data_IF_082189526283
#
_entry.id   IF_082189526283
#
_cell.length_a   1.000
_cell.length_b   1.000
_cell.length_c   1.000
_cell.angle_alpha   90.00
_cell.angle_beta   90.00
_cell.angle_gamma   90.00
#
_symmetry.space_group_name_H-M   'P 1'
#
loop_
_entity.id
_entity.type
_entity.pdbx_description
1 polymer ?
#
# COMPACT_ATOMS: atom_id res chain seq x y z
N UNK A 1 -5.39 3.74 -39.65
CA UNK A 1 -4.64 3.93 -38.16
C UNK A 1 -4.40 4.60 -37.13
N UNK A 2 -4.82 5.26 -36.38
CA UNK A 2 -4.06 6.38 -35.50
C UNK A 2 -4.41 6.09 -33.96
N UNK A 3 -3.05 5.86 -33.67
CA UNK A 3 -2.66 5.29 -32.46
C UNK A 3 -3.25 6.25 -31.08
N UNK A 4 -3.52 5.56 -30.40
CA UNK A 4 -3.91 6.51 -28.97
C UNK A 4 -2.66 6.41 -28.17
N UNK A 5 -2.07 8.16 -28.30
CA UNK A 5 -1.27 8.71 -27.64
C UNK A 5 -2.21 9.19 -25.92
N UNK A 6 -1.20 8.55 -24.99
CA UNK A 6 -1.72 8.76 -23.57
C UNK A 6 -1.73 9.86 -23.27
N UNK A 7 -2.99 10.74 -22.75
CA UNK A 7 -2.82 12.20 -22.52
C UNK A 7 -3.98 12.92 -23.48
N UNK A 8 -4.99 12.57 -24.37
CA UNK A 8 -6.05 13.10 -25.17
C UNK A 8 -7.30 12.95 -25.06
N UNK A 9 -7.51 12.82 -23.79
CA UNK A 9 -9.46 12.92 -23.44
C UNK A 9 -9.60 14.02 -22.51
N UNK A 10 -8.22 14.67 -22.20
CA UNK A 10 -9.21 15.83 -20.85
C UNK A 10 -9.47 17.10 -21.46
N UNK A 11 -9.51 17.66 -22.98
CA UNK A 11 -10.33 18.40 -23.32
C UNK A 11 -12.34 18.41 -23.53
N UNK A 12 -12.16 17.05 -24.02
CA UNK A 12 -13.28 16.64 -24.81
C UNK A 12 -14.41 16.18 -23.98
N UNK A 13 -13.29 15.25 -22.52
CA UNK A 13 -14.17 14.74 -21.10
C UNK A 13 -14.20 16.09 -20.85
N UNK A 14 -13.42 17.15 -20.54
CA UNK A 14 -14.06 18.29 -19.35
C UNK A 14 -15.10 18.51 -20.21
N UNK A 15 -15.51 19.53 -21.47
CA UNK A 15 -16.51 19.92 -22.26
C UNK A 15 -17.78 18.56 -21.79
N UNK A 16 -17.79 17.61 -21.67
CA UNK A 16 -18.57 16.89 -21.93
C UNK A 16 -19.65 16.78 -20.31
N UNK A 17 -17.98 16.89 -18.99
CA UNK A 17 -18.30 16.91 -18.18
C UNK A 17 -19.27 18.29 -17.99
N UNK A 18 -18.90 19.59 -18.56
CA UNK A 18 -19.57 20.86 -18.29
C UNK A 18 -20.29 21.31 -18.89
N UNK A 19 -20.88 19.98 -19.88
CA UNK A 19 -22.25 20.14 -20.76
C UNK A 19 -23.21 19.46 -19.25
N UNK A 20 -22.78 18.38 -19.25
CA UNK A 20 -23.30 17.44 -18.05
C UNK A 20 -23.65 18.31 -17.05
N UNK A 21 -23.13 18.91 -16.63
CA UNK A 21 -23.18 19.80 -14.86
C UNK A 21 -24.26 20.98 -15.61
N UNK A 22 -23.79 21.88 -16.44
CA UNK A 22 -24.95 22.71 -17.00
C UNK A 22 -26.63 22.46 -17.03
N UNK A 23 -26.65 20.83 -17.78
CA UNK A 23 -27.69 20.22 -17.96
C UNK A 23 -28.56 19.95 -16.93
N UNK A 24 -27.87 19.06 -15.69
CA UNK A 24 -28.03 18.69 -14.53
C UNK A 24 -28.32 19.37 -13.32
N UNK A 25 -29.24 20.70 -12.74
CA UNK A 25 -29.00 21.36 -12.36
C UNK A 25 -28.83 20.93 -10.76
N UNK A 26 -29.49 19.84 -10.70
CA UNK A 26 -29.99 19.09 -9.36
C UNK A 26 -28.98 17.70 -9.25
N UNK A 27 -27.60 18.19 -9.95
CA UNK A 27 -26.84 17.13 -9.92
C UNK A 27 -26.28 17.17 -8.49
N UNK A 28 -25.83 16.23 -7.42
CA UNK A 28 -25.59 16.19 -6.07
C UNK A 28 -24.14 16.87 -5.93
N UNK A 29 -23.63 17.79 -5.46
CA UNK A 29 -22.24 18.58 -5.32
C UNK A 29 -21.20 17.40 -4.75
N UNK A 30 -20.24 17.37 -5.45
CA UNK A 30 -19.20 16.55 -4.73
C UNK A 30 -18.76 17.16 -3.76
N UNK A 31 -19.25 16.91 -2.64
CA UNK A 31 -18.44 16.95 -1.10
C UNK A 31 -17.65 16.01 -0.68
N UNK A 32 -16.79 16.24 -0.18
CA UNK A 32 -16.15 15.07 0.75
C UNK A 32 -16.92 15.87 1.81
N UNK A 33 -17.82 15.09 2.23
CA UNK A 33 -18.16 14.67 3.97
C UNK A 33 -16.80 14.68 4.57
N UNK A 34 -17.08 14.78 5.78
CA UNK A 34 -15.57 14.75 6.69
C UNK A 34 -15.15 13.52 6.79
N UNK A 35 -16.04 12.68 7.00
CA UNK A 35 -15.95 11.19 7.26
C UNK A 35 -15.42 10.90 6.17
N UNK A 36 -15.96 11.21 4.87
CA UNK A 36 -15.34 10.61 3.50
C UNK A 36 -13.67 11.14 3.25
N UNK A 37 -13.39 12.56 3.86
CA UNK A 37 -11.83 13.39 4.37
C UNK A 37 -11.18 12.20 4.70
N UNK A 38 -11.49 11.94 6.25
CA UNK A 38 -11.02 11.15 6.91
C UNK A 38 -10.67 9.69 6.63
N UNK A 39 -11.46 9.06 6.23
CA UNK A 39 -11.61 7.55 5.20
C UNK A 39 -10.14 7.47 4.33
N UNK A 40 -10.27 8.72 3.63
CA UNK A 40 -9.26 9.16 2.27
C UNK A 40 -7.50 9.13 3.19
N UNK A 41 -7.73 9.90 3.82
CA UNK A 41 -6.23 10.14 4.91
C UNK A 41 -5.67 8.69 5.45
N UNK A 42 -6.60 7.84 6.16
CA UNK A 42 -6.10 6.84 6.37
C UNK A 42 -5.89 5.28 5.33
N UNK A 43 -6.67 5.93 4.17
CA UNK A 43 -6.05 5.15 3.71
C UNK A 43 -4.96 5.68 2.49
N UNK A 44 -4.51 6.81 2.19
CA UNK A 44 -3.64 7.26 1.45
C UNK A 44 -2.75 7.02 1.77
N UNK A 45 -2.47 7.30 3.60
CA UNK A 45 -1.04 6.67 4.83
C UNK A 45 -0.85 5.32 4.69
N UNK A 46 -2.01 4.43 4.87
CA UNK A 46 -1.46 2.74 4.55
C UNK A 46 -0.94 2.55 3.07
N UNK A 47 -1.28 3.22 2.35
CA UNK A 47 -0.60 3.39 0.66
C UNK A 47 0.68 3.47 0.58
N UNK A 48 1.07 4.76 1.39
CA UNK A 48 2.70 5.01 1.48
C UNK A 48 3.23 4.14 2.72
N UNK A 49 2.73 3.75 3.55
CA UNK A 49 3.56 2.49 4.13
C UNK A 49 3.56 1.16 3.75
N UNK A 50 2.49 0.44 2.82
CA UNK A 50 2.72 -0.46 1.58
C UNK A 50 3.91 -0.24 0.29
N UNK A 51 3.82 0.83 0.03
CA UNK A 51 4.82 1.39 -0.57
C UNK A 51 6.38 1.29 0.00
N UNK A 52 6.38 1.82 0.88
CA UNK A 52 7.61 1.28 2.15
C UNK A 52 8.32 0.34 2.49
N UNK A 53 7.38 -0.24 2.88
CA UNK A 53 7.42 -2.21 3.18
C UNK A 53 7.87 -2.96 1.91
N UNK A 54 7.51 -2.64 0.98
CA UNK A 54 7.56 -3.07 -0.31
C UNK A 54 9.05 -2.56 -0.96
N UNK A 55 9.87 -1.13 -0.78
CA UNK A 55 11.33 -0.94 -1.24
C UNK A 55 11.91 -1.92 -0.08
N UNK A 56 11.79 -1.75 1.41
CA UNK A 56 12.20 -2.19 2.34
C UNK A 56 12.33 -3.59 2.12
N UNK A 57 11.31 -4.28 2.05
CA UNK A 57 11.69 -6.16 1.60
C UNK A 57 12.13 -5.98 0.31
N UNK A 58 12.69 -5.76 -0.94
CA UNK A 58 13.30 -5.13 -1.85
C UNK A 58 15.10 -5.09 -1.86
N UNK A 59 15.30 -4.23 -1.08
CA UNK A 59 16.01 -3.94 -0.40
C UNK A 59 16.95 -5.29 0.49
N UNK A 60 15.83 -5.51 1.21
CA UNK A 60 16.26 -6.95 2.30
C UNK A 60 16.77 -7.97 1.53
N UNK A 61 15.81 -8.14 0.23
CA UNK A 61 16.31 -9.29 -0.29
C UNK A 61 17.28 -9.13 -0.80
N UNK A 62 17.85 -8.17 -1.43
CA UNK A 62 19.48 -7.72 -2.21
C UNK A 62 20.51 -8.46 -0.94
N UNK A 63 20.56 -7.90 0.69
CA UNK A 63 21.42 -8.12 0.97
C UNK A 63 21.39 -9.37 1.45
N UNK A 64 20.42 -10.23 1.82
CA UNK A 64 20.36 -11.61 1.94
C UNK A 64 20.77 -12.37 0.70
N UNK A 65 20.42 -11.88 -0.33
CA UNK A 65 21.36 -12.34 -1.98
C UNK A 65 22.48 -12.62 -1.50
N UNK A 66 23.08 -11.22 -1.03
CA UNK A 66 25.13 -10.79 -0.53
C UNK A 66 25.38 -11.70 -0.08
N UNK A 67 24.49 -12.05 1.32
CA UNK A 67 25.26 -12.65 2.10
C UNK A 67 25.17 -14.65 1.88
N UNK A 68 23.72 -14.81 1.17
CA UNK A 68 23.56 -16.22 0.93
C UNK A 68 22.35 -16.65 0.11
N UNK A 69 22.71 -16.72 -1.08
CA UNK A 69 21.40 -16.72 -2.13
C UNK A 69 20.64 -18.03 -1.86
N UNK A 70 20.68 -18.95 -1.08
CA UNK A 70 20.30 -20.06 -0.76
C UNK A 70 19.08 -19.65 0.14
N UNK A 71 19.40 -18.76 1.21
CA UNK A 71 18.66 -18.39 2.17
C UNK A 71 17.35 -17.33 1.80
N UNK A 72 17.56 -16.51 0.13
CA UNK A 72 16.68 -15.67 0.10
C UNK A 72 15.13 -16.07 0.30
N UNK A 73 14.52 -15.40 0.88
CA UNK A 73 13.01 -15.19 1.38
C UNK A 73 12.31 -15.60 0.10
N UNK A 74 11.26 -16.57 0.25
CA UNK A 74 10.04 -16.65 -0.87
C UNK A 74 9.28 -15.34 -1.21
N UNK A 75 9.10 -15.80 -2.29
CA UNK A 75 7.64 -14.69 -3.05
C UNK A 75 6.78 -14.63 -1.88
N UNK A 76 5.82 -13.13 -2.25
CA UNK A 76 5.03 -12.32 -0.97
C UNK A 76 4.74 -13.62 0.98
N UNK A 77 6.53 -13.72 1.11
CA UNK A 77 6.25 -14.58 2.38
C UNK A 77 6.55 -13.45 3.69
N UNK A 78 7.43 -12.40 3.51
CA UNK A 78 7.84 -11.42 4.90
C UNK A 78 6.67 -10.39 5.39
N UNK A 79 5.49 -10.08 4.65
CA UNK A 79 4.44 -9.76 5.10
C UNK A 79 4.06 -10.91 6.23
N UNK A 80 4.18 -12.31 6.62
CA UNK A 80 3.75 -13.03 7.41
C UNK A 80 5.29 -13.01 8.62
N UNK A 81 4.84 -12.86 9.89
CA UNK A 81 5.77 -13.06 11.65
C UNK A 81 6.61 -13.95 11.20
N UNK A 82 5.97 -14.82 10.96
CA UNK A 82 6.92 -16.66 11.01
C UNK A 82 8.35 -16.58 10.41
N UNK A 83 8.21 -16.10 8.86
CA UNK A 83 8.87 -15.67 7.79
C UNK A 83 9.94 -14.62 8.00
N UNK A 84 9.80 -14.41 9.07
CA UNK A 84 10.53 -12.60 9.74
C UNK A 84 11.41 -13.57 10.81
N UNK A 85 10.56 -14.10 11.26
CA UNK A 85 11.25 -14.31 12.54
C UNK A 85 12.16 -15.76 12.13
N UNK A 86 12.05 -16.65 11.30
CA UNK A 86 13.34 -17.63 10.87
C UNK A 86 14.10 -16.84 10.11
N UNK A 87 13.73 -16.07 9.52
CA UNK A 87 14.76 -14.97 8.39
C UNK A 87 15.97 -14.29 9.54
N UNK A 88 15.42 -13.80 11.13
CA UNK A 88 16.04 -12.64 11.84
C UNK A 88 16.89 -13.91 12.36
N UNK A 89 16.45 -14.80 13.18
CA UNK A 89 17.08 -15.64 13.72
C UNK A 89 18.46 -16.41 13.10
N UNK A 90 18.39 -16.06 11.41
CA UNK A 90 19.15 -16.72 10.66
C UNK A 90 20.31 -15.31 10.99
N UNK A 91 20.10 -14.59 10.36
CA UNK A 91 20.94 -13.03 10.53
C UNK A 91 21.48 -12.69 11.87
N UNK A 92 21.34 -13.20 13.05
CA UNK A 92 22.03 -12.89 13.63
C UNK A 92 23.10 -14.01 14.41
N UNK A 93 23.25 -14.88 13.27
CA UNK A 93 24.17 -15.74 13.49
C UNK A 93 24.99 -15.37 12.49
N UNK A 94 24.83 -14.37 11.04
CA UNK A 94 26.10 -14.02 10.29
C UNK A 94 26.68 -12.51 10.94
N UNK A 95 28.00 -12.61 10.62
CA UNK A 95 28.80 -11.39 11.27
C UNK A 95 29.01 -10.48 10.06
N UNK A 96 28.90 -9.09 10.47
CA UNK A 96 29.42 -8.21 9.68
C UNK A 96 28.31 -7.11 9.06
N UNK A 97 28.92 -5.78 8.50
CA UNK A 97 27.34 -4.92 8.32
C UNK A 97 26.24 -5.03 7.06
N UNK A 98 26.65 -6.00 6.73
CA UNK A 98 25.29 -6.64 5.57
C UNK A 98 24.47 -7.26 5.83
N UNK A 99 25.04 -8.35 7.79
CA UNK A 99 24.06 -8.69 8.41
C UNK A 99 23.11 -8.04 8.99
N UNK A 100 24.08 -6.57 9.86
CA UNK A 100 23.24 -5.77 10.68
C UNK A 100 22.60 -4.60 10.19
N UNK A 101 22.62 -4.81 8.72
CA UNK A 101 21.74 -3.68 8.05
C UNK A 101 20.39 -4.51 7.88
N UNK A 102 20.79 -5.76 7.30
CA UNK A 102 19.57 -6.49 7.01
C UNK A 102 18.82 -6.68 7.94
N UNK A 103 18.87 -7.07 9.50
CA UNK A 103 18.66 -6.97 10.61
C UNK A 103 17.64 -5.92 10.98
N UNK A 104 18.05 -4.70 10.78
CA UNK A 104 17.72 -3.41 11.10
C UNK A 104 16.48 -3.16 9.76
N UNK A 105 16.30 -3.82 8.19
CA UNK A 105 15.56 -3.54 7.60
C UNK A 105 14.28 -4.61 7.64
N UNK A 106 14.38 -5.82 8.64
CA UNK A 106 13.66 -6.67 9.03
C UNK A 106 13.08 -6.28 10.09
N UNK A 107 13.51 -5.59 11.38
CA UNK A 107 12.97 -4.75 12.07
C UNK A 107 11.76 -3.29 11.52
N UNK A 108 12.39 -2.76 10.45
CA UNK A 108 11.28 -2.07 9.86
C UNK A 108 9.98 -2.79 9.48
N UNK A 109 10.36 -3.80 8.66
CA UNK A 109 9.40 -4.39 7.65
C UNK A 109 8.53 -5.07 8.85
N UNK A 110 8.89 -5.51 9.68
CA UNK A 110 7.90 -6.24 10.96
C UNK A 110 7.16 -4.87 11.75
N UNK A 111 7.66 -3.59 11.64
CA UNK A 111 7.00 -2.12 12.00
C UNK A 111 6.00 -1.43 11.09
N UNK A 112 6.70 -1.73 10.26
CA UNK A 112 5.25 -1.15 8.94
C UNK A 112 4.65 -1.89 8.74
N UNK A 113 4.43 -3.71 9.08
CA UNK A 113 3.57 -4.84 8.95
C UNK A 113 2.14 -4.13 10.13
N UNK A 114 2.62 -4.22 11.07
CA UNK A 114 2.11 -3.91 12.72
C UNK A 114 1.39 -2.41 12.20
N UNK A 115 1.75 -1.51 11.57
CA UNK A 115 1.24 -0.21 11.65
C UNK A 115 0.21 -0.17 10.05
N UNK A 116 0.18 -1.03 9.11
CA UNK A 116 -0.36 -1.43 7.88
C UNK A 116 -1.38 -1.81 8.54
N UNK A 117 -1.44 -2.95 9.49
CA UNK A 117 -2.55 -4.16 10.00
C UNK A 117 -3.40 -3.19 10.85
N UNK A 118 -2.65 -2.29 11.72
CA UNK A 118 -3.75 -1.63 12.09
C UNK A 118 -4.39 -0.48 11.49
N UNK A 119 -3.97 0.49 10.48
CA UNK A 119 -4.38 0.93 9.80
C UNK A 119 -5.67 0.65 8.80
N UNK A 120 -5.64 -0.60 8.62
CA UNK A 120 -6.56 -1.96 7.71
C UNK A 120 -7.43 -1.67 9.06
N UNK A 121 -7.29 -2.22 10.17
CA UNK A 121 -8.40 -2.39 11.15
C UNK A 121 -9.26 -1.06 11.49
N UNK A 122 -8.55 0.08 11.52
CA UNK A 122 -9.13 1.18 11.78
C UNK A 122 -10.10 1.77 10.56
N UNK A 123 -9.81 1.50 9.40
CA UNK A 123 -10.80 1.59 8.42
C UNK A 123 -11.50 0.99 8.38
N UNK A 124 -11.47 -0.17 8.15
CA UNK A 124 -12.61 -1.05 8.15
C UNK A 124 -13.42 -1.45 9.85
N UNK A 125 -13.14 -0.66 10.36
CA UNK A 125 -14.22 -0.15 11.54
C UNK A 125 -15.22 0.54 11.00
N UNK A 126 -14.05 1.72 10.35
CA UNK A 126 -14.68 3.53 9.82
C UNK A 126 -15.87 2.65 8.41
N UNK A 127 -15.29 2.14 7.83
CA UNK A 127 -15.91 1.89 6.55
C UNK A 127 -17.45 1.01 6.98
N UNK A 128 -17.37 -0.09 8.21
CA UNK A 128 -18.77 -0.57 8.55
C UNK A 128 -19.54 0.21 9.03
N UNK A 129 -19.15 1.44 9.83
CA UNK A 129 -20.40 2.31 10.68
C UNK A 129 -20.67 3.34 9.35
N UNK A 130 -20.16 3.44 7.96
CA UNK A 130 -20.46 4.38 7.47
C UNK A 130 -21.00 4.12 6.10
N UNK A 131 -20.70 2.97 5.23
CA UNK A 131 -20.82 2.65 3.95
C UNK A 131 -20.66 0.94 4.02
N UNK A 132 -21.46 -0.35 5.02
CA UNK A 132 -21.30 -1.28 5.56
C UNK A 132 -21.19 -1.94 3.64
N UNK A 133 -22.21 -1.47 2.93
CA UNK A 133 -22.09 -2.28 1.62
C UNK A 133 -20.65 -2.44 0.71
N UNK A 134 -20.17 -1.66 0.83
CA UNK A 134 -18.51 -1.00 0.28
C UNK A 134 -17.43 -2.62 1.02
N UNK A 135 -17.61 -3.47 2.32
CA UNK A 135 -17.31 -4.54 2.26
C UNK A 135 -17.75 -5.80 1.49
N UNK A 136 -18.74 -5.74 1.54
CA UNK A 136 -19.41 -6.88 -0.01
C UNK A 136 -19.21 -6.69 -1.05
N UNK A 137 -18.24 -5.54 -1.35
CA UNK A 137 -17.94 -5.57 -2.76
C UNK A 137 -16.47 -6.18 -2.86
N UNK A 138 -15.87 -6.91 -4.03
CA UNK A 138 -14.22 -7.59 -3.97
C UNK A 138 -14.02 -6.65 -3.96
N UNK A 139 -12.74 -6.41 -3.50
CA UNK A 139 -11.66 -5.64 -3.94
C UNK A 139 -10.30 -6.27 -4.45
#
# INVERSE_FOLDING_TARGET
ASARTRGKSDPIDALAVARGFLREPDLPIASHDEISRELKLLVDRREVLVAQRTATINRLRWRVHELDPERAPKAASLDRTKHRQILGAWLITVPGLVAELACEELADITRLTEQIDALAKRIGERVRAVAPALLAIPG
#
